data_IF_497782254567
#
_entry.id   IF_497782254567
#
_cell.length_a   1.000
_cell.length_b   1.000
_cell.length_c   1.000
_cell.angle_alpha   90.00
_cell.angle_beta   90.00
_cell.angle_gamma   90.00
#
_symmetry.space_group_name_H-M   'P 1'
#
loop_
_entity.id
_entity.type
_entity.pdbx_description
1 polymer ?
#
# COMPACT_ATOMS: atom_id res chain seq x y z
N UNK A 1 -15.47 -14.72 20.42
CA UNK A 1 -14.19 -14.93 19.17
C UNK A 1 -13.82 -12.64 19.41
N UNK A 2 -12.71 -12.59 19.47
CA UNK A 2 -13.08 -10.90 19.09
C UNK A 2 -12.12 -10.72 17.75
N UNK A 3 -13.52 -9.60 17.16
CA UNK A 3 -12.79 -9.41 15.78
C UNK A 3 -12.12 -8.11 16.23
N UNK A 4 -11.85 -7.71 14.62
CA UNK A 4 -11.01 -6.45 14.82
C UNK A 4 -11.49 -5.36 15.03
N UNK A 5 -13.03 -5.12 15.03
CA UNK A 5 -14.06 -4.13 15.90
C UNK A 5 -13.95 -4.28 16.97
N UNK A 6 -13.90 -5.05 18.05
CA UNK A 6 -14.44 -5.47 19.04
C UNK A 6 -14.02 -4.87 20.18
N UNK A 7 -12.62 -4.37 20.38
CA UNK A 7 -11.86 -3.89 21.05
C UNK A 7 -10.57 -2.90 20.67
N UNK A 8 -10.37 -1.79 21.45
CA UNK A 8 -9.10 -1.11 21.10
C UNK A 8 -7.89 -1.31 20.11
N UNK A 9 -8.38 -1.63 19.08
CA UNK A 9 -7.66 -2.08 18.14
C UNK A 9 -6.22 -1.34 17.92
N UNK A 10 -5.97 0.19 18.31
CA UNK A 10 -4.70 1.19 18.49
C UNK A 10 -3.91 0.27 19.66
N UNK A 11 -4.29 0.53 20.69
CA UNK A 11 -3.65 -0.35 21.35
C UNK A 11 -3.31 -1.32 21.72
N UNK A 12 -3.98 -2.42 20.70
CA UNK A 12 -3.81 -3.73 20.49
C UNK A 12 -1.93 -3.72 19.58
N UNK A 13 -2.14 -3.21 18.63
CA UNK A 13 -1.61 -3.00 17.67
C UNK A 13 -0.35 -2.36 18.07
N UNK A 14 0.11 -1.44 18.85
CA UNK A 14 1.36 -0.72 19.36
C UNK A 14 1.49 -1.94 20.56
N UNK A 15 1.03 -2.59 21.23
CA UNK A 15 1.09 -3.45 22.15
C UNK A 15 2.29 -4.66 21.48
N UNK A 16 1.42 -5.27 20.27
CA UNK A 16 1.70 -6.43 19.27
C UNK A 16 3.47 -5.95 18.98
N UNK A 17 3.47 -4.98 18.33
CA UNK A 17 4.89 -4.27 17.49
C UNK A 17 6.04 -3.94 19.04
N UNK A 18 5.69 -3.63 19.71
CA UNK A 18 6.39 -3.64 20.74
C UNK A 18 6.78 -5.26 21.49
N UNK A 19 6.04 -6.02 21.53
CA UNK A 19 6.30 -7.64 21.61
C UNK A 19 7.31 -8.35 21.18
N UNK A 20 7.06 -7.32 19.62
CA UNK A 20 8.20 -7.57 18.55
C UNK A 20 9.67 -6.96 18.51
N UNK A 21 9.71 -5.87 19.33
CA UNK A 21 10.90 -4.65 19.02
C UNK A 21 10.38 -3.67 18.07
N UNK A 22 9.46 -3.44 17.47
CA UNK A 22 9.19 -2.87 16.66
C UNK A 22 8.74 -1.50 17.34
N UNK A 23 9.06 -0.57 16.84
CA UNK A 23 8.52 1.06 17.87
C UNK A 23 7.50 1.50 17.42
N UNK A 24 7.07 2.08 16.02
CA UNK A 24 6.23 2.05 14.94
C UNK A 24 5.37 1.57 14.07
N UNK A 25 4.44 1.78 13.22
CA UNK A 25 3.92 0.75 11.95
C UNK A 25 4.54 0.72 10.61
N UNK A 26 5.15 2.37 10.90
CA UNK A 26 6.10 2.73 9.63
C UNK A 26 7.70 1.79 9.58
N UNK A 27 8.07 1.51 10.86
CA UNK A 27 9.21 0.64 10.89
C UNK A 27 8.59 -0.96 10.77
N UNK A 28 7.63 -1.07 10.74
CA UNK A 28 6.88 -2.26 10.57
C UNK A 28 6.56 -3.01 9.71
N UNK A 29 6.41 -1.52 7.87
CA UNK A 29 5.56 -1.89 6.94
C UNK A 29 7.17 -1.88 6.24
N UNK A 30 7.97 -1.41 6.46
CA UNK A 30 9.12 -0.95 6.31
C UNK A 30 9.90 -2.24 5.62
N UNK A 31 10.07 -3.06 6.87
CA UNK A 31 10.89 -4.43 7.11
C UNK A 31 9.67 -5.61 6.53
N UNK A 32 8.75 -4.93 5.44
CA UNK A 32 7.89 -5.86 4.39
C UNK A 32 7.08 -5.15 3.50
N UNK A 33 8.03 -4.21 2.47
CA UNK A 33 8.06 -3.46 1.93
C UNK A 33 7.15 -3.86 0.85
N UNK A 34 7.01 -4.67 0.51
CA UNK A 34 5.96 -5.34 -0.51
C UNK A 34 4.85 -5.97 -0.68
N UNK A 35 5.00 -6.35 1.64
CA UNK A 35 3.99 -7.20 1.92
C UNK A 35 2.45 -6.53 1.66
N UNK A 36 1.29 -7.17 1.06
CA UNK A 36 -0.24 -7.20 1.27
C UNK A 36 -0.77 -6.37 2.54
N UNK A 37 -1.59 -5.32 2.91
CA UNK A 37 -1.81 -5.18 4.29
C UNK A 37 -2.52 -6.32 5.02
N UNK A 38 -2.60 -7.02 4.00
CA UNK A 38 -4.21 -8.34 4.36
C UNK A 38 -2.97 -9.39 5.12
N UNK A 39 -1.95 -9.81 4.70
CA UNK A 39 -1.10 -10.37 5.03
C UNK A 39 -0.07 -9.81 6.01
N UNK A 40 0.11 -8.46 6.59
CA UNK A 40 0.19 -7.86 7.57
C UNK A 40 -0.43 -7.67 8.54
N UNK A 41 -1.40 -7.45 8.31
CA UNK A 41 -2.70 -7.18 9.75
C UNK A 41 -2.50 -9.07 10.02
N UNK A 42 -2.86 -9.85 8.77
CA UNK A 42 -2.58 -11.48 9.45
C UNK A 42 -1.57 -12.23 10.58
N UNK A 43 -0.44 -11.43 9.96
CA UNK A 43 0.66 -11.94 10.40
C UNK A 43 0.82 -10.92 12.08
N UNK A 44 0.13 -9.93 12.38
CA UNK A 44 0.74 -9.01 13.67
C UNK A 44 -0.65 -9.60 14.56
N UNK A 45 -1.18 -9.50 14.20
CA UNK A 45 -3.03 -9.78 14.64
C UNK A 45 -4.13 -10.71 14.14
N UNK A 46 -3.84 -10.90 13.13
CA UNK A 46 -4.78 -13.30 12.78
C UNK A 46 -6.34 -12.05 12.63
N UNK A 47 -7.44 -12.57 13.08
CA UNK A 47 -8.71 -11.82 13.02
C UNK A 47 -9.08 -10.42 13.79
N UNK A 48 -7.95 -10.43 14.55
CA UNK A 48 -8.52 -9.06 15.35
C UNK A 48 -7.18 -7.63 14.78
N UNK A 49 -7.33 -7.54 13.79
CA UNK A 49 -6.82 -6.77 13.12
C UNK A 49 -6.80 -6.70 11.84
N UNK A 50 -7.82 -5.57 11.08
CA UNK A 50 -8.11 -5.50 9.57
C UNK A 50 -6.89 -4.61 9.06
N UNK A 51 -7.52 -4.89 7.52
CA UNK A 51 -5.83 -3.95 6.81
C UNK A 51 -6.04 -2.89 6.83
N UNK A 52 -7.13 -2.11 6.61
CA UNK A 52 -7.65 -0.89 6.73
C UNK A 52 -6.74 -0.20 8.44
N UNK A 53 -7.09 -1.23 9.05
CA UNK A 53 -6.75 -0.61 10.26
C UNK A 53 -4.60 0.04 10.70
N UNK A 54 -4.31 -1.17 10.00
CA UNK A 54 -2.92 -0.84 9.50
C UNK A 54 -2.40 0.14 8.90
N UNK A 55 -2.84 0.07 7.41
CA UNK A 55 -3.10 1.26 6.76
C UNK A 55 -3.48 2.69 7.08
N UNK A 56 -4.25 2.95 8.09
CA UNK A 56 -4.72 4.20 9.22
C UNK A 56 -3.59 4.05 9.93
N UNK A 57 -3.11 3.72 11.10
CA UNK A 57 -2.37 4.02 11.67
C UNK A 57 -0.94 4.45 10.69
N UNK A 58 -0.65 4.21 9.53
CA UNK A 58 0.65 4.23 9.15
C UNK A 58 0.59 5.77 8.53
N UNK A 59 -1.05 6.10 8.01
CA UNK A 59 -1.03 7.16 7.47
C UNK A 59 -0.99 8.57 9.30
N UNK A 60 -1.43 8.09 9.44
CA UNK A 60 -1.54 8.90 10.89
C UNK A 60 -0.06 9.03 11.56
N UNK A 61 1.44 8.18 10.95
CA UNK A 61 2.64 8.06 11.59
C UNK A 61 3.44 9.18 10.81
N UNK A 62 2.73 9.29 9.22
CA UNK A 62 3.52 10.28 8.32
C UNK A 62 3.18 11.50 8.29
N UNK A 63 4.44 12.06 8.42
CA UNK A 63 4.10 13.75 8.85
C UNK A 63 4.82 14.12 7.67
N UNK A 64 6.22 14.39 6.56
CA UNK A 64 6.36 15.42 5.52
C UNK A 64 6.58 14.09 4.51
N UNK A 65 6.62 15.26 4.08
CA UNK A 65 6.23 15.35 1.73
C UNK A 65 7.26 13.87 1.66
N UNK A 66 8.07 13.61 2.36
CA UNK A 66 9.24 12.75 2.12
C UNK A 66 8.24 10.95 2.15
N UNK A 67 8.15 11.27 3.60
CA UNK A 67 6.97 10.16 4.18
C UNK A 67 5.47 9.99 2.85
N UNK A 68 4.94 10.87 2.62
CA UNK A 68 3.94 10.45 1.92
C UNK A 68 4.34 10.21 0.61
N UNK A 69 5.32 10.69 -0.16
CA UNK A 69 5.59 9.67 -1.46
C UNK A 69 5.62 8.30 -1.36
N UNK A 70 6.89 7.84 -0.16
CA UNK A 70 7.21 6.27 0.68
C UNK A 70 5.35 6.04 0.71
N UNK A 71 4.72 6.42 1.53
CA UNK A 71 3.35 6.02 2.02
C UNK A 71 2.70 5.63 0.14
N UNK A 72 2.86 6.93 -0.67
CA UNK A 72 1.76 7.03 -1.78
C UNK A 72 2.27 5.76 -2.66
N UNK A 73 3.76 5.16 -2.98
CA UNK A 73 4.43 4.26 -3.25
C UNK A 73 4.22 2.90 -3.22
N UNK A 74 4.41 2.53 -1.63
CA UNK A 74 4.82 1.45 -1.01
C UNK A 74 2.81 1.11 -0.77
N UNK A 75 2.05 1.45 -0.83
CA UNK A 75 0.92 1.55 -0.92
C UNK A 75 -0.08 0.99 -2.05
N UNK A 76 0.45 1.20 -3.15
CA UNK A 76 0.67 0.86 -4.72
C UNK A 76 1.32 0.01 -4.88
N UNK A 77 2.38 -0.19 -4.19
CA UNK A 77 2.75 -1.67 -4.30
C UNK A 77 2.09 -2.90 -3.69
N UNK A 78 1.88 -2.49 -2.68
CA UNK A 78 0.50 -3.51 -1.78
C UNK A 78 -0.64 -3.97 -2.58
N UNK A 79 -1.20 -2.69 -2.75
CA UNK A 79 -2.58 -3.17 -3.63
C UNK A 79 -2.33 -4.21 -5.01
N UNK A 80 -1.09 -3.70 -5.38
CA UNK A 80 -0.91 -4.28 -6.91
C UNK A 80 -0.02 -5.51 -6.52
N UNK A 81 0.18 -6.04 -5.26
CA UNK A 81 0.40 -7.42 -5.13
C UNK A 81 -0.58 -8.05 -4.19
N UNK A 82 -1.49 -7.25 -3.90
CA UNK A 82 -2.76 -8.34 -3.32
C UNK A 82 -3.54 -8.70 -4.83
N UNK A 83 -4.05 -7.19 -5.36
CA UNK A 83 -4.92 -7.80 -6.75
C UNK A 83 -4.62 -8.56 -7.73
N UNK A 84 -3.01 -8.42 -8.12
CA UNK A 84 -2.16 -8.86 -8.98
C UNK A 84 -1.16 -9.69 -8.55
N UNK A 85 -0.98 -10.85 -7.81
CA UNK A 85 -0.29 -11.19 -7.36
C UNK A 85 1.08 -12.31 -7.93
N UNK A 86 0.34 -12.40 -9.34
CA UNK A 86 1.07 -13.31 -10.30
C UNK A 86 1.75 -12.28 -11.80
N UNK A 87 1.46 -10.93 -11.32
CA UNK A 87 1.76 -9.86 -12.85
C UNK A 87 0.76 -9.46 -13.08
N UNK A 88 0.58 -7.89 -13.83
CA UNK A 88 -0.63 -7.50 -14.24
C UNK A 88 -0.99 -8.25 -15.78
N UNK A 89 -0.24 -8.82 -16.54
CA UNK A 89 -1.03 -9.55 -17.64
C UNK A 89 -1.57 -11.04 -17.52
N UNK A 90 -1.04 -11.58 -16.56
CA UNK A 90 -1.82 -12.81 -15.82
C UNK A 90 -3.12 -12.83 -15.08
N UNK A 91 -3.16 -11.46 -15.27
CA UNK A 91 -4.52 -10.74 -14.38
C UNK A 91 -5.18 -9.83 -14.99
N UNK A 92 -6.28 -9.88 -15.58
CA UNK A 92 -7.57 -9.20 -15.79
C UNK A 92 -7.85 -7.74 -15.52
N UNK A 93 -7.85 -6.90 -16.66
CA UNK A 93 -8.53 -5.04 -16.42
C UNK A 93 -9.23 -5.18 -15.19
N UNK A 94 -10.01 -5.78 -14.61
CA UNK A 94 -10.77 -5.74 -13.61
C UNK A 94 -10.12 -5.99 -12.06
N UNK A 95 -8.84 -6.38 -12.03
CA UNK A 95 -8.21 -6.39 -11.02
C UNK A 95 -7.09 -5.43 -10.65
N UNK A 96 -6.58 -5.31 -11.81
CA UNK A 96 -5.97 -3.77 -11.91
C UNK A 96 -6.87 -2.53 -11.41
N UNK A 97 -8.06 -2.55 -12.06
CA UNK A 97 -8.98 -1.36 -11.52
C UNK A 97 -8.67 -1.85 -10.08
N UNK A 98 -9.23 -2.60 -9.60
CA UNK A 98 -10.01 -2.92 -8.05
C UNK A 98 -8.51 -2.69 -7.42
N UNK A 99 -7.07 -2.69 -7.58
CA UNK A 99 -5.69 -2.69 -7.44
C UNK A 99 -5.90 -0.76 -7.24
N UNK A 100 -5.77 -0.20 -8.36
CA UNK A 100 -5.89 1.37 -8.31
C UNK A 100 -6.42 1.85 -7.45
N UNK A 101 -8.12 1.33 -7.55
CA UNK A 101 -9.66 1.81 -6.84
C UNK A 101 -9.07 1.72 -5.06
N UNK A 102 -8.93 0.67 -4.75
CA UNK A 102 -8.33 0.55 -3.61
C UNK A 102 -6.65 1.27 -3.07
N UNK A 103 -6.23 1.52 -3.65
CA UNK A 103 -4.72 2.22 -3.87
C UNK A 103 -5.35 3.88 -3.73
N UNK A 104 -6.05 4.56 -4.75
CA UNK A 104 -6.55 5.62 -4.30
C UNK A 104 -7.54 5.82 -3.50
N UNK A 105 -8.59 5.04 -3.31
CA UNK A 105 -9.17 5.42 -1.73
C UNK A 105 -8.75 5.43 -0.50
N UNK A 106 -7.06 4.85 -0.65
CA UNK A 106 -6.70 5.00 0.94
C UNK A 106 -5.69 6.11 -0.12
N UNK A 107 -6.04 6.97 -0.12
CA UNK A 107 -5.31 7.93 -0.64
C UNK A 107 -6.29 9.58 0.34
N UNK A 108 -5.86 10.80 0.98
CA UNK A 108 -6.44 11.41 1.35
C UNK A 108 -7.03 12.43 -0.05
N UNK A 109 -8.55 13.66 0.04
CA UNK A 109 -8.84 13.95 -0.79
C UNK A 109 -8.17 14.99 -2.15
N UNK A 110 -7.18 15.75 -1.01
CA UNK A 110 -6.41 16.24 -1.74
C UNK A 110 -5.10 16.13 -2.60
N UNK A 111 -5.27 14.73 -3.07
CA UNK A 111 -4.49 13.47 -3.26
C UNK A 111 -4.67 12.94 -4.33
N UNK A 112 -6.28 12.91 -4.42
CA UNK A 112 -7.02 12.22 -5.60
C UNK A 112 -6.73 12.57 -6.90
N UNK A 113 -6.80 13.65 -7.42
CA UNK A 113 -6.19 14.33 -8.93
C UNK A 113 -4.58 13.97 -8.91
N UNK A 114 -4.00 14.02 -8.44
CA UNK A 114 -2.82 12.97 -8.06
C UNK A 114 -2.85 11.98 -8.68
N UNK A 115 -3.04 10.84 -8.04
CA UNK A 115 -3.97 9.62 -8.25
C UNK A 115 -4.01 9.38 -9.67
N UNK A 116 -4.90 10.36 -10.05
CA UNK A 116 -5.69 9.87 -11.32
C UNK A 116 -4.65 9.90 -12.35
N UNK A 117 -3.93 11.26 -12.02
CA UNK A 117 -2.25 11.14 -13.12
C UNK A 117 -1.97 10.16 -13.30
N UNK A 118 -1.22 9.45 -12.35
CA UNK A 118 -0.41 8.38 -12.16
C UNK A 118 -0.77 7.07 -12.79
N UNK A 119 -2.46 6.62 -11.83
CA UNK A 119 -2.87 5.80 -12.51
C UNK A 119 -3.57 5.61 -14.30
N UNK A 120 -3.13 7.20 -14.85
CA UNK A 120 -3.37 7.03 -15.89
C UNK A 120 -1.84 7.10 -16.98
N UNK A 121 -0.98 6.91 -16.10
CA UNK A 121 0.57 6.61 -16.33
C UNK A 121 0.77 5.64 -16.62
N UNK A 122 1.05 5.11 -15.52
CA UNK A 122 0.91 3.77 -15.15
C UNK A 122 -0.09 2.67 -16.06
N UNK A 123 -1.16 2.93 -16.06
CA UNK A 123 -1.78 2.18 -17.81
C UNK A 123 -1.33 2.44 -19.16
N UNK A 124 -0.83 2.92 -19.10
CA UNK A 124 0.03 3.61 -20.76
C UNK A 124 1.55 3.03 -20.21
N UNK A 125 2.35 2.78 -19.46
CA UNK A 125 3.32 2.10 -19.25
C UNK A 125 3.43 0.75 -19.07
N UNK A 126 2.15 0.16 -18.46
CA UNK A 126 1.91 -1.21 -18.41
C UNK A 126 1.16 -1.80 -19.89
N UNK A 127 1.17 -1.15 -21.11
CA UNK A 127 0.21 -1.62 -22.31
C UNK A 127 1.56 -1.95 -22.65
N UNK A 128 2.49 -1.24 -22.49
CA UNK A 128 4.03 -1.76 -23.24
C UNK A 128 4.84 -2.66 -22.88
N UNK A 129 4.77 -2.80 -21.03
CA UNK A 129 5.86 -3.89 -20.78
C UNK A 129 5.59 -5.49 -21.56
N UNK A 130 6.93 -5.92 -21.93
CA UNK A 130 6.79 -6.99 -22.36
C UNK A 130 6.18 -8.13 -21.28
N UNK A 131 6.61 -8.47 -20.14
CA UNK A 131 6.37 -9.27 -19.36
C UNK A 131 5.57 -8.88 -18.29
N UNK A 132 5.44 -10.39 -17.75
CA UNK A 132 3.97 -9.74 -16.13
C UNK A 132 5.22 -9.12 -15.07
N UNK A 133 4.88 -7.70 -15.62
CA UNK A 133 5.62 -6.71 -14.43
C UNK A 133 4.85 -7.14 -13.25
N UNK A 134 5.50 -7.06 -11.96
CA UNK A 134 5.06 -6.55 -10.59
C UNK A 134 5.90 -6.19 -9.31
N UNK A 135 5.64 -4.80 -9.05
CA UNK A 135 6.72 -4.03 -8.87
C UNK A 135 7.09 -5.03 -6.98
N UNK A 136 8.47 -4.81 -6.90
CA UNK A 136 9.36 -5.75 -5.77
C UNK A 136 9.45 -4.25 -4.41
N UNK A 137 9.40 -3.51 -4.81
CA UNK A 137 9.57 -2.21 -3.52
C UNK A 137 8.67 -0.76 -4.98
N UNK A 138 9.06 -0.40 -3.35
CA UNK A 138 8.96 1.37 -3.50
C UNK A 138 9.38 2.04 -4.61
N UNK A 139 11.09 1.46 -5.21
CA UNK A 139 11.74 1.81 -5.70
C UNK A 139 12.09 0.78 -6.80
N UNK A 140 10.84 0.33 -7.43
CA UNK A 140 10.32 0.01 -8.83
C UNK A 140 10.80 1.17 -9.99
N UNK A 141 11.22 0.75 -10.89
CA UNK A 141 11.98 1.59 -11.88
C UNK A 141 11.03 2.69 -12.32
N UNK A 142 9.68 1.33 -13.30
CA UNK A 142 8.67 2.16 -13.42
C UNK A 142 7.71 2.75 -12.42
N UNK A 143 7.48 2.21 -11.61
CA UNK A 143 6.94 3.46 -9.97
C UNK A 143 7.76 4.78 -10.19
N UNK A 144 8.83 4.52 -9.87
CA UNK A 144 9.52 5.90 -9.49
C UNK A 144 9.65 6.90 -10.67
N UNK A 145 9.88 6.18 -12.25
CA UNK A 145 9.54 7.23 -13.31
C UNK A 145 8.02 7.89 -13.22
N UNK A 146 7.24 7.00 -13.36
CA UNK A 146 5.60 7.29 -13.06
C UNK A 146 5.29 8.66 -12.04
N UNK A 147 6.19 8.58 -10.77
CA UNK A 147 5.93 9.39 -9.65
C UNK A 147 6.78 10.46 -9.91
N UNK A 148 7.91 10.24 -10.10
CA UNK A 148 8.91 11.72 -10.85
C UNK A 148 8.29 12.13 -12.08
N UNK A 149 7.59 12.09 -13.13
CA UNK A 149 6.51 12.50 -13.98
C UNK A 149 5.43 13.44 -13.70
N UNK A 150 4.84 12.99 -12.21
CA UNK A 150 3.79 13.69 -11.39
C UNK A 150 3.96 14.16 -10.09
N UNK A 151 4.77 14.78 -10.21
CA UNK A 151 5.36 15.31 -8.60
C UNK A 151 4.29 16.14 -7.92
N UNK A 152 3.92 15.94 -6.11
CA UNK A 152 3.90 16.45 -5.49
C UNK A 152 2.98 18.32 -6.11
N UNK A 153 2.07 18.82 -5.54
CA UNK A 153 2.04 19.72 -6.32
C UNK A 153 2.29 21.05 -5.16
#
# INVERSE_FOLDING_TARGET
MTDAWSHDWRTFTYEKLRGRGISSVLEYVRNAEATPYEDLASDLGGSQLAPIQIQKLLREEISDDIDIEYYMRTSLVRYLRYHVPQGIRMHGDWNLTLAFGSWAGGMDESMQSRCTKIVKKLKKAFSICADDWIPLSANDSIIVNVFDEVPAS
#
